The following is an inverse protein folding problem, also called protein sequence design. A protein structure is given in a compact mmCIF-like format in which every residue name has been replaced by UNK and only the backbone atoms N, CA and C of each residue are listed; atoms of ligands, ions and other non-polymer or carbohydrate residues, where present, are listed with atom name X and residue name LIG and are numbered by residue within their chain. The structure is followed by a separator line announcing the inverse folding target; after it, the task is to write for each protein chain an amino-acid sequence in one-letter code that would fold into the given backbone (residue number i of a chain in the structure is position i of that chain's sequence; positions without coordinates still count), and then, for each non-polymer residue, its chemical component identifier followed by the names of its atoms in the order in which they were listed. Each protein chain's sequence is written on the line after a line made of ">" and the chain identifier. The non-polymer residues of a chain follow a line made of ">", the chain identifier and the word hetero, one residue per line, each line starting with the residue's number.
data_IF_240529559630
#
_entry.id   IF_240529559630
#
_cell.length_a   1.000
_cell.length_b   1.000
_cell.length_c   1.000
_cell.angle_alpha   90.00
_cell.angle_beta   90.00
_cell.angle_gamma   90.00
#
_symmetry.space_group_name_H-M   'P 1'
#
loop_
_entity.id
_entity.type
_entity.pdbx_description
1 polymer ?
#
# COMPACT_ATOMS: atom_id res chain seq x y z
N UNK A 1 -49.34 0.39 1.61
CA UNK A 1 -49.90 0.11 0.13
C UNK A 1 -49.80 1.32 -0.61
N UNK A 2 -49.65 1.05 -1.87
CA UNK A 2 -49.20 1.89 -3.09
C UNK A 2 -47.50 2.79 -2.76
N UNK A 3 -46.96 2.03 -3.74
CA UNK A 3 -46.89 1.73 -5.48
C UNK A 3 -46.48 2.89 -6.59
N UNK A 4 -44.81 2.97 -6.79
CA UNK A 4 -45.03 3.59 -8.59
C UNK A 4 -43.93 2.49 -8.28
N UNK A 5 -43.58 1.78 -9.86
CA UNK A 5 -43.08 1.39 -10.95
C UNK A 5 -42.36 2.03 -11.61
N UNK A 6 -41.37 1.16 -12.26
CA UNK A 6 -40.96 1.62 -13.73
C UNK A 6 -39.77 2.67 -13.81
N UNK A 7 -38.77 3.39 -14.11
CA UNK A 7 -38.58 2.54 -15.89
C UNK A 7 -36.69 2.31 -15.86
N UNK A 8 -36.33 0.92 -16.54
CA UNK A 8 -34.84 1.49 -16.77
C UNK A 8 -34.85 1.72 -18.05
N UNK A 9 -33.74 2.21 -18.52
CA UNK A 9 -33.62 3.01 -20.10
C UNK A 9 -32.14 2.09 -20.13
N UNK A 10 -31.85 0.91 -20.82
CA UNK A 10 -30.51 0.83 -21.95
C UNK A 10 -30.57 1.38 -22.75
N UNK A 11 -29.27 1.76 -23.09
CA UNK A 11 -28.65 2.66 -24.26
C UNK A 11 -27.72 1.74 -24.31
N UNK A 12 -27.56 0.74 -25.53
CA UNK A 12 -26.73 0.01 -25.97
C UNK A 12 -26.07 1.11 -27.08
N UNK A 13 -24.50 1.51 -27.19
CA UNK A 13 -24.47 2.28 -28.66
C UNK A 13 -23.07 1.20 -28.98
N UNK A 14 -23.28 0.68 -29.87
CA UNK A 14 -22.16 0.12 -31.27
C UNK A 14 -21.40 1.22 -31.84
N UNK A 15 -20.45 0.86 -32.09
CA UNK A 15 -19.88 1.73 -33.60
C UNK A 15 -18.22 1.34 -33.78
N UNK A 16 -18.00 0.19 -34.10
CA UNK A 16 -16.95 0.40 -35.73
C UNK A 16 -15.98 0.82 -35.96
N UNK A 17 -14.88 0.19 -36.21
CA UNK A 17 -14.07 0.83 -37.09
C UNK A 17 -12.84 1.46 -37.15
N UNK A 18 -11.66 1.45 -37.73
CA UNK A 18 -10.96 1.76 -38.81
C UNK A 18 -9.71 0.83 -38.44
N UNK A 19 -9.13 0.04 -39.45
CA UNK A 19 -7.82 -0.56 -39.89
C UNK A 19 -7.32 0.61 -40.23
N UNK A 20 -5.89 0.94 -39.66
CA UNK A 20 -5.11 1.38 -40.33
C UNK A 20 -4.02 0.56 -41.31
N UNK A 21 -4.12 0.83 -42.52
CA UNK A 21 -2.47 0.19 -43.21
C UNK A 21 -1.41 0.97 -43.40
N UNK A 22 -0.35 0.33 -42.95
CA UNK A 22 1.01 0.71 -43.84
C UNK A 22 1.96 2.21 -43.55
N UNK A 23 2.67 2.00 -43.30
CA UNK A 23 3.97 3.02 -43.13
C UNK A 23 5.18 2.08 -43.06
N UNK A 24 5.71 1.77 -44.09
CA UNK A 24 6.91 1.08 -44.43
C UNK A 24 8.27 2.35 -44.59
N UNK A 25 8.82 2.30 -43.50
CA UNK A 25 10.09 3.14 -43.26
C UNK A 25 11.16 2.42 -42.51
N UNK A 26 11.76 1.66 -43.81
CA UNK A 26 13.11 1.04 -43.61
C UNK A 26 14.43 1.93 -43.89
N UNK A 27 14.83 2.33 -42.37
CA UNK A 27 16.60 2.18 -42.63
C UNK A 27 16.68 1.59 -41.67
N UNK A 28 17.56 0.37 -42.20
CA UNK A 28 18.58 -0.72 -41.61
C UNK A 28 20.18 -0.12 -41.79
N UNK A 29 21.11 0.41 -40.48
CA UNK A 29 22.16 0.32 -40.52
C UNK A 29 22.64 -0.50 -39.57
N UNK A 30 23.50 -1.67 -39.02
CA UNK A 30 23.53 -3.08 -38.86
C UNK A 30 25.00 -2.36 -37.49
N UNK A 31 24.33 -2.66 -35.94
CA UNK A 31 24.71 -2.79 -34.87
C UNK A 31 24.68 -3.51 -34.12
N UNK A 32 25.40 -4.54 -34.03
CA UNK A 32 24.80 -6.25 -32.98
C UNK A 32 25.84 -5.06 -31.41
N UNK A 33 24.18 -5.16 -30.42
CA UNK A 33 24.21 -5.11 -29.50
C UNK A 33 22.84 -5.91 -28.72
N UNK A 34 23.22 -7.26 -28.56
CA UNK A 34 21.75 -7.96 -27.67
C UNK A 34 21.67 -7.35 -26.26
N UNK A 35 20.63 -6.50 -25.98
CA UNK A 35 20.47 -6.43 -24.72
C UNK A 35 18.37 -7.20 -24.51
N UNK A 36 18.77 -8.01 -23.97
CA UNK A 36 17.44 -8.19 -23.37
C UNK A 36 16.28 -7.38 -23.47
N UNK A 37 15.18 -7.64 -23.74
CA UNK A 37 13.88 -7.10 -24.05
C UNK A 37 13.29 -6.77 -22.48
N UNK A 38 13.10 -5.80 -21.58
CA UNK A 38 12.14 -6.18 -20.57
C UNK A 38 10.73 -6.30 -20.62
N UNK A 39 10.63 -7.79 -20.16
CA UNK A 39 9.15 -7.89 -20.17
C UNK A 39 7.84 -6.49 -19.56
N UNK A 40 6.91 -6.14 -20.35
CA UNK A 40 6.10 -5.59 -20.09
C UNK A 40 5.92 -5.27 -18.48
N UNK A 41 6.16 -4.24 -17.66
CA UNK A 41 6.09 -4.01 -16.40
C UNK A 41 4.43 -3.54 -16.19
N UNK A 42 3.45 -3.85 -16.14
CA UNK A 42 2.01 -3.03 -15.74
C UNK A 42 2.75 -1.70 -15.66
N UNK A 43 2.67 -1.00 -15.70
CA UNK A 43 2.35 0.41 -15.68
C UNK A 43 1.18 1.33 -14.50
N UNK A 44 1.71 0.94 -13.69
CA UNK A 44 0.31 1.50 -12.67
C UNK A 44 0.44 2.63 -12.72
N UNK A 45 -0.76 2.86 -13.06
CA UNK A 45 -1.37 4.99 -13.53
C UNK A 45 -1.72 5.33 -12.38
N UNK A 46 -0.54 6.75 -12.21
CA UNK A 46 -1.20 7.66 -10.98
C UNK A 46 -2.46 8.54 -11.69
N UNK A 47 -3.14 8.52 -10.63
CA UNK A 47 -4.16 9.71 -10.35
C UNK A 47 -3.74 11.09 -11.13
N UNK A 48 -4.71 11.93 -11.72
CA UNK A 48 -4.35 13.36 -11.93
C UNK A 48 -4.70 14.19 -10.18
N UNK A 49 -3.72 15.51 -10.70
CA UNK A 49 -3.99 16.15 -9.31
C UNK A 49 -5.66 16.05 -8.90
N UNK A 50 -6.49 16.68 -9.49
CA UNK A 50 -7.48 16.86 -8.92
C UNK A 50 -8.22 15.42 -8.62
N UNK A 51 -8.26 14.13 -9.40
CA UNK A 51 -8.31 12.98 -8.54
C UNK A 51 -7.87 12.47 -7.53
N UNK A 52 -6.60 12.83 -7.07
CA UNK A 52 -5.64 12.48 -5.84
C UNK A 52 -6.52 13.52 -5.07
N UNK A 53 -7.03 14.68 -4.80
CA UNK A 53 -7.92 15.43 -3.98
C UNK A 53 -9.10 14.64 -3.73
N UNK A 54 -10.25 14.33 -4.48
CA UNK A 54 -11.01 13.47 -4.60
C UNK A 54 -11.18 12.43 -3.90
N UNK A 55 -9.59 11.28 -3.89
CA UNK A 55 -9.70 10.04 -3.37
C UNK A 55 -9.11 10.57 -2.44
N UNK A 56 -8.52 11.45 -1.75
CA UNK A 56 -8.20 11.77 -0.38
C UNK A 56 -9.33 12.20 0.55
N UNK A 57 -10.33 13.04 -0.12
CA UNK A 57 -11.57 13.64 0.69
C UNK A 57 -12.33 12.37 0.41
N UNK A 58 -12.25 11.22 -0.20
CA UNK A 58 -13.13 10.28 -0.04
C UNK A 58 -12.49 9.28 1.31
N UNK A 59 -11.23 9.41 1.38
CA UNK A 59 -10.39 8.81 2.26
C UNK A 59 -11.00 9.29 3.27
N UNK A 60 -10.95 10.55 3.57
CA UNK A 60 -11.40 11.06 5.06
C UNK A 60 -12.55 10.94 5.91
N UNK A 61 -13.60 10.97 4.53
CA UNK A 61 -14.70 10.37 4.78
C UNK A 61 -15.14 9.33 5.19
N UNK A 62 -14.68 8.25 4.81
CA UNK A 62 -14.30 6.50 5.03
C UNK A 62 -13.99 6.51 6.43
N UNK A 63 -12.59 7.11 6.74
CA UNK A 63 -11.59 7.45 7.84
C UNK A 63 -12.86 7.69 8.96
N UNK A 64 -13.14 8.52 9.07
CA UNK A 64 -14.40 9.12 10.03
C UNK A 64 -15.51 8.21 10.13
N UNK A 65 -15.89 7.38 8.86
CA UNK A 65 -17.02 6.52 9.52
C UNK A 65 -17.11 5.33 9.63
N UNK A 66 -15.74 5.03 9.52
CA UNK A 66 -15.45 3.36 9.85
C UNK A 66 -14.82 3.16 11.26
N UNK A 67 -14.32 4.43 11.82
CA UNK A 67 -13.82 4.84 12.96
C UNK A 67 -12.55 2.99 13.13
N UNK A 68 -12.99 2.57 14.35
CA UNK A 68 -12.34 1.55 14.85
C UNK A 68 -11.77 0.68 13.84
N UNK A 69 -12.81 0.51 12.74
CA UNK A 69 -12.41 -0.26 12.04
C UNK A 69 -11.33 -0.42 10.78
N UNK A 70 -11.19 1.14 10.55
CA UNK A 70 -10.45 1.20 9.70
C UNK A 70 -8.80 1.12 9.74
N UNK A 71 -8.31 0.65 9.02
CA UNK A 71 -6.82 0.30 9.49
C UNK A 71 -5.63 1.69 8.70
N UNK A 72 -5.82 1.13 7.18
CA UNK A 72 -4.70 2.15 6.15
C UNK A 72 -5.59 2.33 5.25
N UNK A 73 -4.99 3.02 4.14
CA UNK A 73 -5.48 3.36 2.56
C UNK A 73 -4.19 3.70 1.57
N UNK A 74 -4.20 3.73 0.48
CA UNK A 74 -3.86 3.75 -0.22
C UNK A 74 -4.45 3.95 -1.79
N UNK A 75 -3.78 4.93 -2.50
CA UNK A 75 -3.95 5.08 -3.74
C UNK A 75 -3.09 3.77 -4.76
N UNK A 76 -4.03 3.23 -5.69
CA UNK A 76 -3.67 2.07 -6.51
C UNK A 76 -4.32 2.17 -7.65
N UNK A 77 -3.45 2.26 -9.19
CA UNK A 77 -4.17 2.20 -10.69
C UNK A 77 -5.58 3.23 -10.22
N UNK A 78 -5.26 4.14 -9.70
CA UNK A 78 -6.58 5.45 -9.45
C UNK A 78 -7.71 5.13 -8.89
N UNK A 79 -7.44 4.52 -7.89
CA UNK A 79 -8.23 3.77 -6.93
C UNK A 79 -8.02 3.69 -5.57
N UNK A 80 -8.66 4.20 -4.80
CA UNK A 80 -8.62 4.04 -3.47
C UNK A 80 -9.10 2.64 -3.04
N UNK A 81 -7.98 1.91 -2.09
CA UNK A 81 -8.15 0.92 -1.42
C UNK A 81 -7.60 1.34 0.03
N UNK A 82 -9.05 0.34 0.46
CA UNK A 82 -9.12 0.91 2.36
C UNK A 82 -8.96 -0.19 3.06
N UNK A 83 -7.94 -0.60 4.06
CA UNK A 83 -7.20 -1.91 4.58
C UNK A 83 -8.85 -1.54 5.50
N UNK A 84 -9.44 -2.36 6.24
CA UNK A 84 -10.52 -2.53 7.64
C UNK A 84 -10.64 -3.91 7.79
N UNK A 85 -11.27 -4.18 9.15
CA UNK A 85 -10.59 -5.25 9.85
C UNK A 85 -12.15 -5.63 10.06
N UNK A 86 -13.27 -5.59 9.40
CA UNK A 86 -14.45 -6.16 9.20
C UNK A 86 -15.07 -6.10 8.29
N UNK A 87 -16.52 -7.43 7.78
CA UNK A 87 -16.80 -7.34 6.69
C UNK A 87 -17.92 -6.57 6.34
N UNK A 88 -18.38 -5.99 7.31
CA UNK A 88 -19.25 -4.77 7.21
C UNK A 88 -18.70 -3.14 6.82
N UNK A 89 -17.58 -3.02 7.18
CA UNK A 89 -16.57 -2.11 7.23
C UNK A 89 -16.62 -2.15 5.32
N UNK A 90 -16.12 -3.49 5.03
CA UNK A 90 -15.94 -3.58 4.16
C UNK A 90 -16.68 -3.06 2.77
N UNK A 91 -17.83 -3.78 3.33
CA UNK A 91 -19.13 -3.56 2.53
C UNK A 91 -19.67 -1.68 2.14
N UNK A 92 -19.57 -0.81 3.53
CA UNK A 92 -19.00 0.76 3.37
C UNK A 92 -18.36 1.05 2.82
N UNK A 93 -16.90 0.56 2.45
CA UNK A 93 -16.37 0.56 1.58
C UNK A 93 -16.06 0.60 0.14
N UNK A 94 -16.82 -0.22 -0.23
CA UNK A 94 -17.17 -0.66 -1.60
C UNK A 94 -18.64 0.13 -1.90
N UNK A 95 -19.49 0.44 -1.39
CA UNK A 95 -20.77 0.82 -1.67
C UNK A 95 -19.62 2.50 -1.53
N UNK A 96 -19.34 2.95 -1.03
CA UNK A 96 -18.71 4.76 -1.39
C UNK A 96 -17.99 4.36 -2.75
N UNK A 97 -17.49 3.41 -3.24
CA UNK A 97 -16.70 3.28 -5.15
C UNK A 97 -15.17 3.08 -4.86
N UNK A 98 -15.03 2.83 -3.48
CA UNK A 98 -13.50 2.34 -2.97
C UNK A 98 -13.41 0.63 -3.28
N UNK A 99 -11.85 0.42 -2.78
CA UNK A 99 -11.29 -0.78 -3.03
C UNK A 99 -11.21 -1.52 -1.54
N UNK A 100 -12.13 -2.58 -1.00
CA UNK A 100 -11.94 -3.11 0.53
C UNK A 100 -10.45 -3.66 0.62
N UNK A 101 -10.05 -3.77 1.43
CA UNK A 101 -9.21 -4.88 1.86
C UNK A 101 -9.52 -5.36 3.54
N UNK A 102 -9.50 -6.57 3.84
CA UNK A 102 -9.52 -6.99 5.13
C UNK A 102 -8.23 -7.84 5.26
N UNK A 103 -8.80 -7.08 6.93
CA UNK A 103 -6.97 -6.89 7.13
C UNK A 103 -7.41 -7.51 8.89
N UNK A 104 -6.31 -8.02 9.77
CA UNK A 104 -6.20 -8.69 10.81
C UNK A 104 -6.26 -7.73 11.80
N UNK A 105 -5.43 -6.57 11.56
CA UNK A 105 -5.36 -5.69 12.25
C UNK A 105 -5.82 -3.82 12.51
N UNK A 106 -6.74 -2.97 13.32
CA UNK A 106 -6.86 -2.11 13.20
C UNK A 106 -5.69 -0.85 13.42
N UNK A 107 -6.02 0.59 12.97
CA UNK A 107 -4.74 1.51 13.09
C UNK A 107 -4.02 1.97 14.40
N UNK A 108 -5.21 1.34 15.43
CA UNK A 108 -5.02 1.75 16.79
C UNK A 108 -4.46 0.51 17.18
N UNK A 109 -4.05 -0.86 16.77
CA UNK A 109 -3.85 -1.49 17.09
C UNK A 109 -1.93 -1.62 16.48
N UNK A 110 -1.72 -1.39 15.00
CA UNK A 110 -0.45 -1.07 14.63
C UNK A 110 0.28 0.15 15.23
N UNK A 111 -0.58 0.87 15.42
CA UNK A 111 0.15 2.40 16.45
C UNK A 111 0.87 2.09 17.58
N UNK A 112 -0.34 0.72 18.50
CA UNK A 112 0.27 0.64 19.82
C UNK A 112 1.64 -0.29 19.35
N UNK A 113 1.75 -0.93 18.16
CA UNK A 113 2.84 -2.21 18.31
C UNK A 113 3.80 -0.91 18.00
N UNK A 114 3.96 -0.46 17.22
CA UNK A 114 5.00 0.87 16.41
C UNK A 114 5.49 0.96 17.73
N UNK A 115 4.50 1.45 19.23
CA UNK A 115 4.70 2.01 20.06
C UNK A 115 5.96 1.43 20.85
N UNK A 116 5.15 -0.27 21.06
CA UNK A 116 5.83 -1.34 21.68
C UNK A 116 7.35 -1.06 21.57
N UNK A 117 7.52 -1.63 20.18
CA UNK A 117 8.74 -1.62 19.75
C UNK A 117 9.86 -0.38 19.91
N UNK A 118 9.34 0.98 19.62
CA UNK A 118 10.37 2.17 20.09
C UNK A 118 10.62 1.57 21.73
N UNK A 119 9.29 1.53 22.67
CA UNK A 119 10.17 1.15 24.25
C UNK A 119 11.05 -0.08 24.46
N UNK A 120 10.76 -1.18 23.33
CA UNK A 120 11.53 -2.05 23.05
C UNK A 120 13.41 -1.94 22.73
N UNK A 121 13.48 -0.58 21.41
CA UNK A 121 14.76 -0.39 21.15
C UNK A 121 15.14 0.33 22.73
N UNK A 122 14.90 0.99 23.37
CA UNK A 122 14.99 1.76 24.66
C UNK A 122 16.12 0.82 25.65
N UNK A 123 15.34 -0.73 25.66
CA UNK A 123 15.78 -1.23 26.26
C UNK A 123 17.18 -2.49 25.95
N UNK A 124 17.27 -1.88 24.52
CA UNK A 124 18.57 -2.37 24.06
C UNK A 124 19.66 -1.86 24.18
N UNK A 125 21.29 -2.74 24.28
CA UNK A 125 22.19 -2.30 24.20
C UNK A 125 22.41 -1.12 23.18
N UNK A 126 23.52 -0.23 23.33
CA UNK A 126 23.60 1.03 22.66
C UNK A 126 23.80 0.94 21.39
N UNK A 127 24.48 0.25 21.00
CA UNK A 127 25.42 -0.19 19.27
C UNK A 127 23.81 -0.92 18.75
N UNK A 128 23.49 -1.55 19.19
CA UNK A 128 21.87 -2.03 18.67
C UNK A 128 20.91 -1.02 18.34
N UNK A 129 20.46 -0.73 19.56
CA UNK A 129 19.38 0.86 19.63
C UNK A 129 19.80 1.64 18.66
N UNK A 130 21.35 2.23 18.27
CA UNK A 130 21.56 2.68 17.43
C UNK A 130 21.42 2.20 16.04
N UNK A 131 21.28 1.32 15.89
CA UNK A 131 21.55 0.22 14.33
C UNK A 131 20.17 0.33 14.00
N UNK A 132 18.83 0.90 14.79
CA UNK A 132 17.51 1.05 14.46
C UNK A 132 17.59 2.11 13.73
N UNK A 133 17.21 2.67 12.14
CA UNK A 133 17.11 3.75 11.74
C UNK A 133 15.69 3.72 11.64
N UNK A 134 14.81 2.82 11.41
CA UNK A 134 13.37 3.57 11.28
C UNK A 134 12.11 1.84 11.59
N UNK A 135 11.32 2.64 12.16
CA UNK A 135 10.24 1.70 12.72
C UNK A 135 9.16 2.11 11.87
N UNK A 136 8.63 1.38 11.04
CA UNK A 136 7.59 1.68 10.20
C UNK A 136 6.07 0.62 10.37
N UNK A 137 4.58 1.08 10.63
CA UNK A 137 3.82 0.27 10.48
C UNK A 137 3.19 0.17 8.73
N UNK A 138 2.91 -0.53 8.51
CA UNK A 138 2.00 -1.38 7.04
C UNK A 138 1.01 -1.77 7.50
N UNK A 139 -0.37 -0.95 7.23
CA UNK A 139 -1.54 -1.32 7.69
C UNK A 139 -1.96 -2.22 6.28
N UNK A 140 -1.79 -1.80 4.85
CA UNK A 140 -2.00 -2.81 3.67
C UNK A 140 -1.47 -4.29 4.40
N UNK A 141 -0.62 -4.40 4.96
CA UNK A 141 0.48 -5.63 4.83
C UNK A 141 -0.21 -6.08 7.13
N UNK A 142 -0.90 -4.76 7.47
CA UNK A 142 -1.15 -5.48 9.05
C UNK A 142 0.43 -5.60 9.35
N UNK A 143 1.46 -5.15 9.32
CA UNK A 143 3.44 -5.64 9.65
C UNK A 143 3.53 -4.18 10.50
N UNK A 144 4.65 -4.57 11.42
CA UNK A 144 5.79 -3.44 11.50
C UNK A 144 7.04 -3.97 10.75
N UNK A 145 7.50 -3.56 10.48
CA UNK A 145 9.04 -3.10 9.81
C UNK A 145 9.97 -2.49 10.49
N UNK A 146 10.89 -3.18 10.72
CA UNK A 146 12.40 -2.28 11.21
C UNK A 146 13.33 -2.45 10.72
N UNK A 147 14.04 -0.98 10.49
CA UNK A 147 15.08 -1.18 9.30
C UNK A 147 16.18 -1.13 10.06
N UNK A 148 17.58 -1.87 9.77
CA UNK A 148 18.30 -2.12 10.65
C UNK A 148 20.14 -1.79 9.93
N UNK A 149 20.63 -1.48 10.75
CA UNK A 149 21.89 -1.81 9.90
C UNK A 149 22.70 -3.08 9.65
N UNK A 150 23.38 -3.51 8.48
CA UNK A 150 23.43 -5.07 7.70
C UNK A 150 24.29 -5.37 9.20
N UNK A 151 24.90 -5.05 9.94
CA UNK A 151 25.83 -5.29 10.74
C UNK A 151 25.37 -5.94 11.99
N UNK A 152 23.97 -5.59 12.10
CA UNK A 152 23.52 -5.22 13.40
C UNK A 152 21.94 -6.52 13.11
N UNK A 153 21.70 -6.81 12.28
CA UNK A 153 20.57 -7.12 11.65
C UNK A 153 20.44 -8.54 12.19
N UNK A 154 21.45 -9.50 12.13
CA UNK A 154 20.91 -10.74 13.42
C UNK A 154 20.96 -10.31 14.80
N UNK A 155 21.57 -9.41 15.38
CA UNK A 155 21.37 -9.20 16.38
C UNK A 155 20.70 -8.92 17.19
N UNK A 156 20.21 -8.14 16.32
CA UNK A 156 18.78 -7.03 16.46
C UNK A 156 17.58 -8.37 16.08
N UNK A 157 17.75 -8.88 15.33
CA UNK A 157 16.68 -9.86 14.82
C UNK A 157 15.96 -11.17 15.77
N UNK A 158 17.66 -11.47 16.58
CA UNK A 158 17.64 -12.20 17.78
C UNK A 158 17.34 -12.06 18.87
N UNK A 159 17.50 -10.80 19.18
CA UNK A 159 16.74 -9.67 20.35
C UNK A 159 15.30 -9.65 19.90
N UNK A 160 14.61 -9.30 18.82
CA UNK A 160 13.23 -9.09 18.76
C UNK A 160 12.68 -10.28 18.30
N UNK A 161 13.20 -11.61 18.46
CA UNK A 161 12.57 -13.16 18.44
C UNK A 161 12.28 -13.38 20.17
N UNK A 162 13.25 -13.07 20.79
CA UNK A 162 13.47 -13.06 22.21
C UNK A 162 12.17 -12.55 22.84
N UNK A 163 12.41 -11.53 22.93
CA UNK A 163 11.55 -9.83 23.44
C UNK A 163 9.91 -10.13 22.75
N UNK A 164 9.51 -10.34 21.48
CA UNK A 164 8.35 -10.44 21.28
C UNK A 164 7.74 -9.09 21.01
N UNK A 165 8.05 -7.75 20.89
CA UNK A 165 8.19 -6.80 20.95
C UNK A 165 6.63 -5.96 20.18
N UNK A 166 6.16 -6.99 19.76
CA UNK A 166 4.97 -6.56 18.57
C UNK A 166 3.89 -8.11 19.06
N UNK A 167 3.96 -8.76 19.89
CA UNK A 167 3.26 -9.93 20.33
C UNK A 167 2.45 -10.12 19.07
N UNK A 168 0.98 -10.19 18.96
CA UNK A 168 0.12 -10.97 17.92
C UNK A 168 0.62 -10.44 16.78
N UNK A 169 1.26 -9.12 16.18
CA UNK A 169 1.75 -8.07 15.03
C UNK A 169 2.86 -8.79 14.62
N UNK A 170 2.44 -9.42 13.07
CA UNK A 170 3.69 -9.58 12.34
C UNK A 170 5.27 -8.43 12.05
N UNK A 171 6.04 -9.05 12.71
CA UNK A 171 7.49 -8.09 12.84
C UNK A 171 8.87 -8.64 11.40
N UNK A 172 8.61 -7.63 10.70
CA UNK A 172 9.64 -7.85 9.71
C UNK A 172 10.61 -7.15 10.31
N UNK A 173 11.91 -7.46 9.73
CA UNK A 173 13.29 -6.83 9.91
C UNK A 173 13.80 -6.62 8.27
N UNK A 174 14.51 -5.48 8.06
CA UNK A 174 15.09 -4.97 6.94
C UNK A 174 16.06 -4.52 7.10
N UNK A 175 17.26 -4.80 6.20
CA UNK A 175 18.31 -3.93 5.85
C UNK A 175 17.91 -2.66 5.63
N UNK A 176 18.87 -1.71 6.45
CA UNK A 176 18.35 -0.32 6.39
C UNK A 176 19.56 0.29 5.29
N UNK A 177 19.81 0.84 3.99
CA UNK A 177 20.47 1.46 3.09
C UNK A 177 21.35 2.48 3.81
N UNK A 178 20.98 2.94 4.97
CA UNK A 178 21.63 4.16 6.05
C UNK A 178 21.05 5.20 6.23
N UNK A 179 21.17 6.24 7.23
CA UNK A 179 20.74 7.25 7.09
C UNK A 179 21.14 8.77 5.71
N UNK A 180 20.08 8.66 5.48
CA UNK A 180 20.49 9.99 4.35
C UNK A 180 21.16 10.89 5.19
N UNK A 181 22.67 11.10 4.36
CA UNK A 181 23.28 12.36 5.43
C UNK A 181 23.24 13.62 3.80
N UNK A 182 22.39 14.70 4.62
CA UNK A 182 22.25 15.58 3.95
C UNK A 182 23.85 16.18 3.30
N UNK A 183 23.96 16.28 2.40
CA UNK A 183 25.12 16.62 1.18
C UNK A 183 25.45 18.49 1.56
#
# INVERSE_FOLDING_TARGET
>A
MNGRKMTAVLVAATMTGALGMSGCGQDQSPGTHSTSAPGPRSATTSPTAQQSTELLMLNDSLKAKLGSAYSDSWIEDKQLHVAVTTQDAAKVVSEAGAIPKLVDFDAAQLEAALRAVAAWQATLPQDQAAAIHRIITDGRSGTVTIYVTSEQINTVSAAAAKANPTGRIPLAIKESTGLATPL
#
